data_IF_378709162071
#
_entry.id   IF_378709162071
#
_cell.length_a   1.000
_cell.length_b   1.000
_cell.length_c   1.000
_cell.angle_alpha   90.00
_cell.angle_beta   90.00
_cell.angle_gamma   90.00
#
_symmetry.space_group_name_H-M   'P 1'
#
loop_
_entity.id
_entity.type
_entity.pdbx_description
1 polymer ?
#
# COMPACT_ATOMS: atom_id res chain seq x y z
N UNK A 1 -15.54 4.01 19.58
CA UNK A 1 -16.26 3.55 18.69
C UNK A 1 -15.48 3.42 16.95
N UNK A 2 -14.16 2.95 17.68
CA UNK A 2 -13.17 2.40 16.38
C UNK A 2 -12.28 1.11 15.80
N UNK A 3 -13.09 0.36 16.50
CA UNK A 3 -12.64 -1.15 16.79
C UNK A 3 -13.57 -2.23 15.67
N UNK A 4 -14.15 -1.57 14.36
CA UNK A 4 -14.87 -2.22 13.54
C UNK A 4 -14.23 -2.51 12.57
N UNK A 5 -13.55 -1.43 11.70
CA UNK A 5 -12.62 -1.04 10.64
C UNK A 5 -11.38 -2.52 10.76
N UNK A 6 -10.93 -2.57 12.03
CA UNK A 6 -9.62 -3.43 12.04
C UNK A 6 -10.02 -4.73 11.57
N UNK A 7 -11.31 -5.44 12.48
CA UNK A 7 -11.85 -6.93 12.71
C UNK A 7 -12.21 -7.26 11.37
N UNK A 8 -12.83 -6.03 10.29
CA UNK A 8 -13.12 -6.60 9.12
C UNK A 8 -11.97 -6.85 8.28
N UNK A 9 -10.87 -6.39 8.45
CA UNK A 9 -9.48 -6.54 7.74
C UNK A 9 -8.69 -7.74 7.45
N UNK A 10 -9.20 -7.79 9.46
CA UNK A 10 -8.34 -9.40 9.81
C UNK A 10 -9.21 -10.64 9.25
N UNK A 11 -10.87 -10.44 9.45
CA UNK A 11 -11.14 -11.78 8.87
C UNK A 11 -10.79 -12.07 7.44
N UNK A 12 -11.10 -10.81 6.69
CA UNK A 12 -10.99 -11.28 4.81
C UNK A 12 -9.84 -12.33 4.73
N UNK A 13 -9.03 -12.39 5.73
CA UNK A 13 -7.58 -12.86 5.11
C UNK A 13 -6.99 -14.07 5.67
N UNK A 14 -8.12 -14.65 6.60
CA UNK A 14 -7.18 -15.41 7.41
C UNK A 14 -7.48 -17.11 6.34
N UNK A 15 -7.61 -16.70 5.83
CA UNK A 15 -7.51 -18.14 4.56
C UNK A 15 -6.61 -18.31 4.31
N UNK A 16 -5.59 -17.88 4.20
CA UNK A 16 -4.46 -18.26 3.01
C UNK A 16 -3.31 -18.04 4.17
N UNK A 17 -2.75 -18.99 5.07
CA UNK A 17 -1.72 -19.30 6.32
C UNK A 17 -0.15 -19.29 5.35
N UNK A 18 -0.25 -19.65 4.41
CA UNK A 18 0.88 -20.31 3.67
C UNK A 18 2.10 -19.26 2.85
N UNK A 19 1.42 -17.88 2.52
CA UNK A 19 1.92 -16.61 1.98
C UNK A 19 3.23 -15.80 2.94
N UNK A 20 2.29 -15.19 3.67
CA UNK A 20 2.57 -14.42 4.92
C UNK A 20 1.36 -14.29 5.95
N UNK A 21 1.33 -14.45 7.45
CA UNK A 21 0.52 -14.00 8.35
C UNK A 21 0.08 -12.48 8.14
N UNK A 22 -1.23 -12.51 7.75
CA UNK A 22 -1.62 -11.12 7.42
C UNK A 22 -1.79 -10.21 8.42
N UNK A 23 -1.98 -11.27 9.76
CA UNK A 23 -1.75 -10.48 11.14
C UNK A 23 -0.55 -9.89 10.88
N UNK A 24 0.99 -10.12 10.53
CA UNK A 24 1.99 -9.35 10.86
C UNK A 24 1.75 -7.87 10.35
N UNK A 25 0.98 -8.15 9.06
CA UNK A 25 1.08 -6.95 8.95
C UNK A 25 0.21 -5.96 9.36
N UNK A 26 -1.14 -6.00 10.08
CA UNK A 26 -1.52 -4.80 11.60
C UNK A 26 -0.84 -4.89 12.55
N UNK A 27 -0.19 -5.76 12.90
CA UNK A 27 0.87 -5.76 13.99
C UNK A 27 2.34 -4.48 13.63
N UNK A 28 2.60 -5.00 12.18
CA UNK A 28 3.83 -3.57 11.94
C UNK A 28 2.93 -2.62 11.82
N UNK A 29 1.79 -2.58 10.98
CA UNK A 29 1.37 -1.12 10.91
C UNK A 29 0.88 -0.28 12.42
N UNK A 30 0.80 -1.36 13.42
CA UNK A 30 0.53 -1.01 15.03
C UNK A 30 1.03 -0.11 15.49
N UNK A 31 2.46 -1.27 15.29
CA UNK A 31 3.83 -0.61 15.97
C UNK A 31 4.61 0.16 15.20
N UNK A 32 4.58 0.58 13.87
CA UNK A 32 5.47 1.27 13.03
C UNK A 32 4.57 2.63 12.88
N UNK A 33 3.15 2.68 12.38
CA UNK A 33 2.14 3.82 12.47
C UNK A 33 1.15 3.71 13.46
N UNK A 34 1.66 4.21 14.83
CA UNK A 34 0.97 4.68 15.71
C UNK A 34 -0.10 6.41 15.51
N UNK A 35 0.54 6.59 14.47
CA UNK A 35 -0.41 8.06 13.89
C UNK A 35 -1.45 7.43 12.70
N UNK A 36 -1.96 5.69 12.68
CA UNK A 36 -3.07 5.58 12.02
C UNK A 36 -4.42 5.80 12.88
N UNK A 37 -5.10 6.54 12.10
CA UNK A 37 -6.38 7.50 12.54
C UNK A 37 -6.23 8.69 13.23
N UNK A 38 -5.38 9.41 13.68
CA UNK A 38 -4.94 10.73 13.43
C UNK A 38 -4.66 11.34 12.68
N UNK A 39 -3.65 10.91 11.62
CA UNK A 39 -3.30 11.64 9.91
C UNK A 39 -4.11 11.39 9.01
N UNK A 40 -4.72 12.24 8.05
CA UNK A 40 -5.02 11.97 6.50
C UNK A 40 -4.30 10.64 5.90
N UNK A 41 -5.06 10.26 4.95
CA UNK A 41 -4.54 8.98 3.85
C UNK A 41 -3.38 9.22 3.31
N UNK A 42 -3.10 11.30 2.80
CA UNK A 42 -2.39 11.41 2.25
C UNK A 42 -1.10 11.53 2.70
N UNK A 43 -1.19 12.08 4.46
CA UNK A 43 0.11 11.89 5.27
C UNK A 43 0.79 10.50 5.37
N UNK A 44 -0.33 9.75 6.21
CA UNK A 44 0.64 8.23 6.21
C UNK A 44 1.09 8.10 4.65
N UNK A 45 0.70 7.99 3.61
CA UNK A 45 0.88 7.50 2.43
C UNK A 45 2.23 8.35 1.87
N UNK A 46 2.75 9.64 2.54
CA UNK A 46 3.97 10.35 2.42
C UNK A 46 4.77 9.68 3.01
N UNK A 47 4.62 9.32 4.68
CA UNK A 47 5.45 9.17 5.58
C UNK A 47 5.70 7.55 5.30
N UNK A 48 4.99 6.99 5.01
CA UNK A 48 5.26 5.11 4.72
C UNK A 48 6.20 5.34 3.05
N UNK A 49 6.17 6.71 2.51
CA UNK A 49 6.92 6.84 1.06
C UNK A 49 6.22 5.87 0.01
N UNK A 50 5.25 6.08 -0.06
CA UNK A 50 4.31 5.15 -1.03
C UNK A 50 3.98 6.31 -2.15
N UNK A 51 4.01 7.60 -1.80
CA UNK A 51 3.27 9.07 -2.35
C UNK A 51 4.81 9.20 -3.65
N UNK A 52 3.90 9.19 -4.90
CA UNK A 52 4.86 9.61 -5.53
C UNK A 52 5.43 11.17 -5.76
N UNK A 53 6.87 11.38 -5.00
CA UNK A 53 7.45 12.40 -5.26
C UNK A 53 7.92 12.95 -6.52
N UNK A 54 7.28 14.46 -6.79
CA UNK A 54 7.64 15.12 -8.40
C UNK A 54 9.16 15.49 -8.06
N UNK A 55 10.07 15.28 -8.99
CA UNK A 55 11.55 15.49 -9.11
C UNK A 55 11.62 16.70 -10.58
N UNK A 56 11.26 17.76 -10.00
CA UNK A 56 11.48 19.23 -11.13
C UNK A 56 11.60 19.86 -10.58
N UNK A 57 12.89 20.30 -11.77
CA UNK A 57 13.96 21.38 -11.45
C UNK A 57 13.71 22.29 -12.53
N UNK A 58 13.41 23.97 -12.04
CA UNK A 58 13.34 24.24 -13.51
C UNK A 58 12.09 24.55 -14.46
N UNK A 59 13.06 23.74 -15.90
CA UNK A 59 12.16 23.35 -16.83
C UNK A 59 12.32 21.79 -17.05
N UNK A 60 13.22 21.02 -15.93
CA UNK A 60 12.77 19.59 -16.25
C UNK A 60 12.26 19.06 -15.05
N UNK A 61 11.00 18.48 -16.25
CA UNK A 61 10.09 17.29 -15.68
C UNK A 61 10.28 15.85 -15.58
N UNK A 62 11.20 15.26 -13.79
CA UNK A 62 11.42 14.15 -13.90
C UNK A 62 10.48 13.28 -13.87
N UNK A 63 10.83 12.00 -14.28
CA UNK A 63 10.05 10.80 -13.50
C UNK A 63 9.58 10.96 -12.21
N UNK A 64 8.28 10.87 -11.73
CA UNK A 64 7.82 10.73 -10.52
C UNK A 64 8.29 9.23 -10.44
N UNK A 65 8.74 9.51 -8.84
CA UNK A 65 9.17 8.11 -8.00
C UNK A 65 9.38 8.18 -6.54
N UNK A 66 8.88 6.96 -5.91
CA UNK A 66 8.46 6.84 -4.64
C UNK A 66 9.94 7.19 -3.99
N UNK A 67 10.45 8.15 -3.09
CA UNK A 67 11.35 8.29 -2.10
C UNK A 67 11.44 8.48 -0.82
N UNK A 68 12.08 7.99 0.06
CA UNK A 68 12.01 8.27 1.74
C UNK A 68 10.89 7.19 2.31
N UNK A 69 10.66 7.87 3.40
CA UNK A 69 9.49 7.54 4.32
C UNK A 69 10.00 5.89 4.91
N UNK A 70 9.38 5.38 5.95
CA UNK A 70 9.65 3.75 6.42
C UNK A 70 9.63 3.27 5.49
N UNK A 71 10.97 2.96 5.24
CA UNK A 71 10.96 1.28 4.25
C UNK A 71 10.82 0.04 4.70
N UNK A 72 10.87 -0.19 5.93
CA UNK A 72 10.42 -1.79 6.16
C UNK A 72 8.75 -1.69 6.21
N UNK A 73 8.09 -0.61 6.64
CA UNK A 73 6.66 -0.68 6.36
C UNK A 73 6.04 -0.85 5.06
N UNK A 74 6.90 -0.12 3.76
CA UNK A 74 6.88 -0.15 2.22
C UNK A 74 7.15 -1.47 2.21
N UNK A 75 8.08 -2.31 2.86
CA UNK A 75 8.76 -3.96 1.58
C UNK A 75 7.35 -4.32 2.64
N UNK A 76 6.71 -4.41 3.76
CA UNK A 76 5.51 -4.99 3.98
C UNK A 76 4.12 -5.03 3.48
N UNK A 77 4.07 -3.39 2.83
CA UNK A 77 2.77 -3.07 2.47
C UNK A 77 2.88 -3.84 0.90
N UNK A 78 4.52 -4.14 -0.13
CA UNK A 78 4.92 -4.05 -0.91
C UNK A 78 4.02 -6.52 -1.00
N UNK A 79 4.36 -6.64 -0.08
CA UNK A 79 3.56 -7.87 -0.23
C UNK A 79 2.33 -8.50 -0.21
N UNK A 80 2.04 -7.29 1.00
CA UNK A 80 0.42 -7.32 1.62
C UNK A 80 -0.35 -7.00 0.07
N UNK A 81 0.48 -6.16 -0.56
CA UNK A 81 -0.80 -5.63 -1.93
C UNK A 81 -0.25 -6.75 -2.77
N UNK A 82 0.63 -7.28 -2.86
CA UNK A 82 0.14 -9.18 -4.11
C UNK A 82 -0.39 -9.66 -3.57
N UNK A 83 -0.73 -9.92 -2.38
CA UNK A 83 -1.61 -11.05 -1.81
C UNK A 83 -2.83 -10.60 -2.11
N UNK A 84 -3.11 -9.11 -1.98
CA UNK A 84 -4.30 -8.42 -2.00
C UNK A 84 -4.92 -8.87 -3.81
N UNK A 85 -3.75 -8.37 -4.43
CA UNK A 85 -4.24 -8.33 -5.72
C UNK A 85 -4.33 -9.99 -6.75
N UNK A 86 -4.33 -11.13 -5.48
CA UNK A 86 -4.77 -12.36 -5.71
C UNK A 86 -6.23 -13.09 -5.06
N UNK A 87 -6.21 -11.74 -3.94
CA UNK A 87 -7.49 -12.41 -3.35
C UNK A 87 -8.64 -11.59 -3.48
N UNK A 88 -8.14 -10.23 -3.05
CA UNK A 88 -9.29 -9.61 -3.26
C UNK A 88 -9.69 -8.84 -4.78
N UNK A 89 -11.14 -9.07 -5.33
CA UNK A 89 -11.41 -8.64 -6.68
C UNK A 89 -11.17 -6.78 -7.12
N UNK A 90 -11.64 -5.99 -6.15
CA UNK A 90 -11.71 -4.90 -5.89
C UNK A 90 -9.73 -4.21 -6.34
N UNK A 91 -9.14 -5.00 -5.90
CA UNK A 91 -7.56 -4.77 -5.79
C UNK A 91 -6.98 -5.34 -7.16
N UNK A 92 -7.73 -6.17 -7.71
CA UNK A 92 -7.26 -6.87 -8.71
C UNK A 92 -7.99 -6.23 -10.12
N UNK A 93 -9.01 -5.80 -9.51
CA UNK A 93 -9.56 -4.71 -11.27
C UNK A 93 -8.77 -3.68 -11.28
N UNK A 94 -8.70 -2.96 -9.85
CA UNK A 94 -7.67 -2.28 -10.39
C UNK A 94 -6.58 -1.87 -10.71
N UNK A 95 -5.75 -3.12 -10.29
CA UNK A 95 -3.99 -3.54 -10.86
C UNK A 95 -4.73 -3.87 -12.16
N UNK A 96 -5.36 -4.98 -12.79
CA UNK A 96 -5.65 -4.87 -13.97
C UNK A 96 -6.20 -3.88 -15.20
N UNK A 97 -6.59 -3.11 -14.44
CA UNK A 97 -7.17 -1.83 -15.47
C UNK A 97 -5.43 -0.68 -15.68
N UNK A 98 -4.78 -0.48 -14.46
CA UNK A 98 -3.45 -0.04 -14.94
C UNK A 98 -2.47 -0.94 -15.81
N UNK A 99 -2.27 -2.42 -15.34
CA UNK A 99 -1.50 -2.83 -16.51
C UNK A 99 -2.22 -2.93 -17.62
N UNK A 100 -3.21 -3.28 -18.54
CA UNK A 100 -3.95 -2.94 -19.28
C UNK A 100 -3.86 -1.42 -20.37
N UNK A 101 -3.48 0.00 -19.65
CA UNK A 101 -3.65 1.09 -19.41
C UNK A 101 -1.94 0.92 -20.02
N UNK A 102 -1.12 0.07 -20.06
CA UNK A 102 0.83 -0.18 -20.48
C UNK A 102 1.08 0.76 -19.23
N UNK A 103 0.77 0.45 -18.45
CA UNK A 103 1.98 0.75 -17.51
C UNK A 103 2.64 -0.25 -16.31
N UNK A 104 3.61 -0.06 -16.16
CA UNK A 104 5.01 -0.95 -15.51
C UNK A 104 4.20 -1.83 -14.33
N UNK A 105 4.41 -3.09 -14.44
CA UNK A 105 3.66 -3.83 -12.98
C UNK A 105 3.93 -3.64 -11.83
N UNK A 106 5.32 -2.93 -11.58
CA UNK A 106 6.05 -2.07 -10.00
C UNK A 106 5.46 -0.88 -9.98
N UNK A 107 4.76 0.17 -10.81
CA UNK A 107 3.96 1.01 -11.22
C UNK A 107 2.60 0.57 -10.23
N UNK A 108 2.02 -0.41 -11.02
CA UNK A 108 0.48 -0.93 -10.65
C UNK A 108 0.50 -1.64 -9.56
N UNK A 109 1.37 -1.70 -8.88
CA UNK A 109 2.00 -2.75 -7.38
C UNK A 109 1.64 -0.93 -6.77
N UNK A 110 2.52 -0.25 -7.01
CA UNK A 110 2.84 1.17 -5.80
C UNK A 110 1.57 1.57 -5.85
N UNK A 111 1.10 1.67 -6.88
CA UNK A 111 -0.45 2.17 -7.01
C UNK A 111 -2.00 1.87 -6.23
N UNK A 112 -1.99 0.40 -6.36
CA UNK A 112 -2.23 -0.28 -5.40
C UNK A 112 -2.22 -0.40 -4.15
N UNK A 113 -1.17 -0.18 -3.62
CA UNK A 113 -0.06 0.20 -1.91
C UNK A 113 -1.39 1.27 -1.60
N UNK A 114 -1.89 1.94 -2.18
CA UNK A 114 -2.64 3.24 -2.02
C UNK A 114 -4.12 3.16 -1.75
N UNK A 115 -4.29 2.10 -2.10
CA UNK A 115 -5.88 1.85 -1.86
C UNK A 115 -6.41 0.72 -1.15
N UNK A 116 -5.00 -0.09 -0.04
CA UNK A 116 -4.85 -1.04 0.45
C UNK A 116 -5.57 -0.09 2.11
#
# INVERSE_FOLDING_TARGET
MGSVFVRWLVVLFDRTPWVYPVDTLTYTLLAELPELGSLNNKEIAALVGVAPVNRDSGKLRGKRRIQGGRAYVRSVLYIATLSATLCNPIIKDFYNKLVAQGKHKKVALTACMRLL
#
